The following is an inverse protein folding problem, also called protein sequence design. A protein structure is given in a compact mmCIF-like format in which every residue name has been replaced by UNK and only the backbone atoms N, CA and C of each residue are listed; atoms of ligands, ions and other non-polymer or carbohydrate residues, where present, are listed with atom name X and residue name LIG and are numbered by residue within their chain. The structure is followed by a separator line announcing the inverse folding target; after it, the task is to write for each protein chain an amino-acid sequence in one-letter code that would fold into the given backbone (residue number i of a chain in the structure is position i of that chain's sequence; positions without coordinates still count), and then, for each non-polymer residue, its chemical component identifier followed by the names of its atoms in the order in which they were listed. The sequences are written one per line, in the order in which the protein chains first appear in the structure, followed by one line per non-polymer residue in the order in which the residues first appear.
data_IF_929905810138
#
_entry.id   IF_929905810138
#
_cell.length_a   1.000
_cell.length_b   1.000
_cell.length_c   1.000
_cell.angle_alpha   90.00
_cell.angle_beta   90.00
_cell.angle_gamma   90.00
#
_symmetry.space_group_name_H-M   'P 1'
#
loop_
_entity.id
_entity.type
_entity.pdbx_description
1 polymer ?
#
# COMPACT_ATOMS: atom_id res chain seq x y z
N UNK A 1 -35.00 -23.02 -46.09
CA UNK A 1 -33.73 -22.99 -44.99
C UNK A 1 -33.68 -21.94 -44.25
N UNK A 2 -33.65 -22.29 -43.20
CA UNK A 2 -33.51 -20.80 -41.92
C UNK A 2 -32.35 -21.05 -41.55
N UNK A 3 -31.74 -19.32 -41.57
CA UNK A 3 -30.15 -19.08 -41.11
C UNK A 3 -30.58 -17.80 -39.75
N UNK A 4 -30.75 -17.97 -38.43
CA UNK A 4 -30.53 -17.14 -37.35
C UNK A 4 -29.31 -16.60 -37.52
N UNK A 5 -29.51 -15.66 -37.28
CA UNK A 5 -27.88 -14.62 -37.06
C UNK A 5 -28.47 -13.70 -36.21
N UNK A 6 -28.71 -13.76 -34.83
CA UNK A 6 -28.76 -12.67 -33.37
C UNK A 6 -27.66 -12.19 -33.24
N UNK A 7 -27.44 -10.92 -33.79
CA UNK A 7 -25.97 -9.95 -33.48
C UNK A 7 -26.28 -9.37 -32.16
N UNK A 8 -25.44 -10.73 -31.35
CA UNK A 8 -25.37 -9.49 -29.94
C UNK A 8 -24.27 -8.77 -30.41
N UNK A 9 -24.61 -7.42 -30.12
CA UNK A 9 -23.96 -6.00 -29.75
C UNK A 9 -23.23 -5.92 -28.36
N UNK A 10 -22.10 -6.28 -28.43
CA UNK A 10 -21.48 -6.14 -27.33
C UNK A 10 -21.03 -4.22 -26.93
N UNK A 11 -22.29 -3.98 -25.89
CA UNK A 11 -21.77 -2.43 -25.41
C UNK A 11 -20.49 -2.43 -24.47
N UNK A 12 -19.50 -2.69 -25.31
CA UNK A 12 -18.69 -2.15 -24.36
C UNK A 12 -18.42 -0.65 -23.50
N UNK A 13 -19.43 -0.53 -22.46
CA UNK A 13 -19.71 0.35 -21.63
C UNK A 13 -17.87 0.76 -20.87
N UNK A 14 -17.31 1.43 -21.91
CA UNK A 14 -15.70 1.66 -20.84
C UNK A 14 -16.20 2.81 -20.07
N UNK A 15 -16.61 2.28 -18.70
CA UNK A 15 -16.62 3.53 -17.47
C UNK A 15 -15.09 3.88 -17.74
N UNK A 16 -15.06 5.06 -18.11
CA UNK A 16 -13.54 6.20 -17.86
C UNK A 16 -14.24 6.37 -16.06
N UNK A 17 -13.61 5.50 -15.06
CA UNK A 17 -13.08 5.99 -13.98
C UNK A 17 -12.65 7.62 -13.76
N UNK A 18 -13.55 8.18 -14.13
CA UNK A 18 -12.79 9.38 -14.07
C UNK A 18 -12.10 9.56 -12.43
N UNK A 19 -10.92 9.46 -12.52
CA UNK A 19 -9.97 9.01 -11.22
C UNK A 19 -9.81 10.67 -10.87
N UNK A 20 -11.07 11.07 -9.37
CA UNK A 20 -11.26 11.93 -8.86
C UNK A 20 -9.82 12.71 -8.40
N UNK A 21 -9.54 13.87 -9.25
CA UNK A 21 -8.29 14.95 -8.03
C UNK A 21 -8.99 14.39 -7.02
N UNK A 22 -7.61 13.78 -6.35
CA UNK A 22 -7.30 13.67 -5.05
C UNK A 22 -7.57 14.87 -4.22
N UNK A 23 -8.62 15.52 -3.70
CA UNK A 23 -9.05 16.28 -2.53
C UNK A 23 -9.10 15.10 -1.52
N UNK A 24 -7.52 15.71 -1.24
CA UNK A 24 -7.05 14.92 0.41
C UNK A 24 -7.81 13.72 1.12
N UNK A 25 -7.47 12.25 0.15
CA UNK A 25 -8.06 11.36 0.97
C UNK A 25 -7.48 10.39 2.15
N UNK A 26 -6.29 11.32 2.44
CA UNK A 26 -5.32 11.47 3.68
C UNK A 26 -3.95 11.05 3.05
N UNK A 27 -3.08 10.67 4.34
CA UNK A 27 -1.77 10.57 4.01
C UNK A 27 -1.42 9.42 4.91
N UNK A 28 0.02 8.66 4.38
CA UNK A 28 0.70 7.55 5.23
C UNK A 28 2.20 8.21 6.33
N UNK A 29 1.99 8.14 7.20
CA UNK A 29 3.73 8.47 7.86
C UNK A 29 4.03 6.81 7.91
N UNK A 30 5.25 6.45 7.37
CA UNK A 30 5.68 5.32 7.58
C UNK A 30 6.99 5.28 7.97
N UNK A 31 7.62 4.32 8.71
CA UNK A 31 8.85 4.29 8.93
C UNK A 31 9.32 2.54 8.53
N UNK A 32 10.12 2.38 7.91
CA UNK A 32 11.05 1.19 7.14
C UNK A 32 12.17 0.44 8.26
N UNK A 33 11.95 -0.46 8.41
CA UNK A 33 13.68 -0.73 8.77
C UNK A 33 13.85 -2.19 8.31
N UNK A 34 15.44 -1.69 7.77
CA UNK A 34 15.96 -3.38 7.34
C UNK A 34 16.68 -3.82 8.38
N UNK A 35 16.76 -5.29 7.98
CA UNK A 35 17.31 -6.01 9.02
C UNK A 35 18.87 -6.37 8.74
N UNK A 36 19.63 -6.75 9.72
CA UNK A 36 21.11 -7.32 9.41
C UNK A 36 21.26 -8.30 8.35
N UNK A 37 20.48 -8.95 7.83
CA UNK A 37 19.97 -9.86 6.91
C UNK A 37 18.97 -8.27 5.58
N UNK A 38 19.80 -8.40 4.35
CA UNK A 38 19.39 -7.53 3.32
C UNK A 38 17.84 -7.64 2.76
N UNK A 39 16.95 -9.22 2.85
CA UNK A 39 16.01 -9.05 2.82
C UNK A 39 14.97 -9.02 3.47
N UNK A 40 15.11 -9.15 5.21
CA UNK A 40 14.65 -8.47 6.20
C UNK A 40 14.11 -6.55 6.25
N UNK A 41 12.64 -7.17 6.22
CA UNK A 41 11.97 -5.82 6.41
C UNK A 41 11.04 -5.67 6.88
N UNK A 42 10.92 -4.96 7.71
CA UNK A 42 10.30 -4.03 9.03
C UNK A 42 9.43 -2.89 8.56
N UNK A 43 7.79 -2.69 8.41
CA UNK A 43 7.12 -1.52 8.02
C UNK A 43 6.30 -1.30 9.02
N UNK A 44 6.37 -0.13 9.08
CA UNK A 44 5.16 0.67 10.18
C UNK A 44 4.39 1.17 9.59
N UNK A 45 3.43 1.74 9.65
CA UNK A 45 2.54 3.10 8.92
C UNK A 45 1.16 3.36 9.59
N UNK A 46 1.29 4.42 9.46
CA UNK A 46 -0.26 5.14 10.21
C UNK A 46 -0.64 5.86 9.10
N UNK A 47 -1.95 5.62 8.99
CA UNK A 47 -2.99 6.48 7.62
C UNK A 47 -3.61 7.33 8.99
N UNK A 48 -3.79 8.80 8.35
CA UNK A 48 -4.52 9.69 8.60
C UNK A 48 -5.52 10.24 7.74
N UNK A 49 -6.52 10.80 7.66
CA UNK A 49 -7.10 11.63 7.11
C UNK A 49 -8.74 12.10 7.78
N UNK A 50 -9.43 13.03 7.01
CA UNK A 50 -10.56 13.67 8.10
C UNK A 50 -11.53 13.06 8.61
N UNK A 51 -11.83 11.35 8.47
CA UNK A 51 -12.21 10.48 8.91
C UNK A 51 -11.53 10.03 9.94
N UNK A 52 -10.44 9.83 9.68
CA UNK A 52 -9.45 9.16 10.86
C UNK A 52 -8.32 9.68 11.20
N UNK A 53 -8.78 10.69 12.33
CA UNK A 53 -8.26 11.71 13.02
C UNK A 53 -7.30 10.95 13.89
N UNK A 54 -6.38 12.09 14.45
CA UNK A 54 -4.84 11.85 15.24
C UNK A 54 -5.25 10.60 16.20
N UNK A 55 -6.91 10.79 17.23
CA UNK A 55 -7.12 9.42 17.75
C UNK A 55 -7.74 8.33 17.63
N UNK A 56 -8.00 8.15 15.90
CA UNK A 56 -8.61 6.76 15.35
C UNK A 56 -7.51 6.30 14.23
N UNK A 57 -6.66 7.38 13.68
CA UNK A 57 -5.27 6.65 12.62
C UNK A 57 -5.55 4.87 12.73
N UNK A 58 -5.89 4.87 11.73
CA UNK A 58 -5.65 3.04 11.48
C UNK A 58 -3.81 2.89 11.02
N UNK A 59 -3.36 1.79 12.15
CA UNK A 59 -2.15 1.29 12.03
C UNK A 59 -1.60 0.03 11.64
N UNK A 60 -0.94 -0.15 10.82
CA UNK A 60 -0.35 -1.31 10.69
C UNK A 60 1.19 -1.66 10.18
N UNK A 61 1.34 -3.05 10.46
CA UNK A 61 2.67 -3.37 11.02
C UNK A 61 3.05 -4.75 9.76
N UNK A 62 3.77 -4.40 9.36
CA UNK A 62 4.24 -5.90 8.49
C UNK A 62 5.67 -6.08 8.06
N UNK A 63 6.04 -7.27 8.00
CA UNK A 63 7.16 -8.13 8.05
C UNK A 63 7.72 -8.97 6.78
N UNK A 64 8.51 -8.77 5.90
CA UNK A 64 9.01 -9.41 5.37
C UNK A 64 10.51 -10.18 5.27
N UNK A 65 10.67 -11.48 5.99
CA UNK A 65 11.87 -12.34 6.14
C UNK A 65 11.90 -13.79 5.79
N UNK A 66 12.30 -13.49 3.85
CA UNK A 66 12.54 -14.87 3.24
C UNK A 66 13.18 -15.68 3.79
N UNK A 67 14.39 -15.61 4.08
CA UNK A 67 15.93 -16.17 4.97
C UNK A 67 15.59 -16.23 6.32
N UNK A 68 14.59 -16.27 7.16
CA UNK A 68 14.42 -16.36 8.63
C UNK A 68 14.90 -17.61 8.78
N UNK A 69 15.19 -18.25 9.92
CA UNK A 69 15.03 -19.47 10.22
C UNK A 69 13.42 -20.26 10.42
N UNK A 70 12.52 -19.08 10.62
CA UNK A 70 10.70 -19.26 10.44
C UNK A 70 10.62 -18.56 9.20
N UNK A 71 10.82 -18.59 7.99
CA UNK A 71 10.73 -17.95 6.74
C UNK A 71 9.45 -17.09 6.19
N UNK A 72 9.11 -15.99 6.84
CA UNK A 72 8.17 -15.16 6.67
C UNK A 72 8.05 -13.82 4.83
N UNK A 73 7.27 -14.65 3.75
CA UNK A 73 7.49 -14.25 2.57
C UNK A 73 7.33 -12.35 2.69
N UNK A 74 5.73 -12.85 2.67
CA UNK A 74 5.12 -10.93 3.59
C UNK A 74 3.97 -11.42 4.26
N UNK A 75 3.81 -10.40 5.84
CA UNK A 75 2.92 -10.67 6.36
C UNK A 75 2.66 -9.33 7.14
N UNK A 76 1.12 -8.59 6.53
CA UNK A 76 1.08 -7.87 7.65
C UNK A 76 -0.13 -8.16 8.74
N UNK A 77 0.20 -7.21 9.72
CA UNK A 77 -1.26 -7.32 11.10
C UNK A 77 -2.24 -7.62 10.69
N UNK A 78 -2.69 -6.49 9.88
CA UNK A 78 -4.01 -5.76 9.41
C UNK A 78 -4.21 -6.65 8.03
N UNK A 79 -5.69 -7.09 7.34
CA UNK A 79 -5.77 -7.79 6.04
C UNK A 79 -6.08 -6.69 5.27
N UNK A 80 -6.19 -5.52 6.06
CA UNK A 80 -6.77 -4.73 4.90
C UNK A 80 -5.42 -3.40 4.55
N UNK A 81 -4.39 -3.68 4.63
CA UNK A 81 -3.40 -3.12 4.35
C UNK A 81 -1.98 -4.16 3.91
N UNK A 82 -1.05 -3.74 2.81
CA UNK A 82 -0.65 -3.96 2.10
C UNK A 82 0.47 -2.89 1.54
N UNK A 83 1.86 -3.62 1.10
CA UNK A 83 2.86 -2.95 0.55
C UNK A 83 3.94 -3.34 -0.22
N UNK A 84 4.27 -2.82 -1.22
CA UNK A 84 5.62 -3.51 -1.63
C UNK A 84 6.95 -2.37 -1.88
N UNK A 85 8.14 -3.03 -1.65
CA UNK A 85 9.47 -1.87 -2.18
C UNK A 85 10.61 -2.49 -2.85
N UNK A 86 10.80 -1.57 -3.75
CA UNK A 86 12.15 -1.85 -4.68
C UNK A 86 13.47 -1.64 -4.63
N UNK A 87 13.52 -1.05 -3.32
CA UNK A 87 14.91 -0.41 -3.13
C UNK A 87 14.75 0.52 -2.79
N UNK A 88 14.03 1.65 -3.88
CA UNK A 88 14.20 2.73 -3.62
C UNK A 88 12.52 4.02 -3.51
N UNK A 89 11.40 2.73 -4.16
CA UNK A 89 10.22 3.38 -4.04
C UNK A 89 9.21 2.44 -2.81
N UNK A 90 8.80 3.15 -2.15
CA UNK A 90 7.93 2.20 -1.47
C UNK A 90 6.09 2.74 -1.73
N UNK A 91 5.40 1.62 -2.40
CA UNK A 91 4.23 1.67 -2.52
C UNK A 91 2.96 0.92 -1.36
N UNK A 92 2.13 1.70 -1.04
CA UNK A 92 0.87 1.21 0.04
C UNK A 92 0.18 1.49 -0.84
N UNK A 93 -1.22 0.21 0.05
CA UNK A 93 -2.18 -0.01 -0.22
C UNK A 93 -2.95 -0.10 1.08
N UNK A 94 -4.05 0.67 1.04
CA UNK A 94 -5.25 0.33 2.42
C UNK A 94 -6.54 0.27 1.73
N UNK A 95 -7.81 -0.69 2.33
CA UNK A 95 -8.67 -0.51 2.21
C UNK A 95 -9.43 -0.54 3.71
N UNK A 96 -10.15 0.95 3.67
CA UNK A 96 -10.97 1.46 4.56
C UNK A 96 -12.12 0.65 4.87
N UNK A 97 -12.58 1.60 5.79
CA UNK A 97 -14.30 0.72 6.21
C UNK A 97 -15.12 0.94 5.65
N UNK A 98 -15.16 1.85 4.50
CA UNK A 98 -15.79 2.19 3.69
C UNK A 98 -15.98 1.73 2.58
N UNK A 99 -15.15 0.59 2.07
CA UNK A 99 -14.84 -0.25 1.28
C UNK A 99 -13.97 -0.08 0.14
N UNK A 100 -13.50 1.77 0.26
CA UNK A 100 -12.76 2.34 -0.77
C UNK A 100 -11.17 1.86 0.02
N UNK A 101 -10.40 1.37 -1.44
CA UNK A 101 -9.06 0.90 -1.53
C UNK A 101 -8.31 1.93 -2.24
N UNK A 102 -7.67 3.09 -0.94
CA UNK A 102 -6.51 3.80 -1.50
C UNK A 102 -5.16 3.28 -1.22
N UNK A 103 -4.49 4.21 -2.73
CA UNK A 103 -2.93 3.75 -2.66
C UNK A 103 -2.00 5.09 -2.74
N UNK A 104 -1.05 4.88 -2.18
CA UNK A 104 -0.01 5.83 -2.49
C UNK A 104 1.43 5.22 -2.98
N UNK A 105 2.30 6.06 -3.22
CA UNK A 105 3.54 5.70 -3.60
C UNK A 105 4.48 6.68 -3.40
N UNK A 106 5.88 6.59 -2.85
CA UNK A 106 6.78 7.94 -1.96
C UNK A 106 7.85 7.09 -2.53
N UNK A 107 9.42 8.18 -2.64
CA UNK A 107 10.63 7.42 -2.75
C UNK A 107 10.90 7.49 -1.20
N UNK A 108 11.76 6.18 -1.09
CA UNK A 108 12.64 5.79 0.15
C UNK A 108 13.88 5.15 0.10
N UNK A 109 14.51 5.99 0.39
CA UNK A 109 15.55 5.22 0.22
C UNK A 109 16.52 4.93 1.68
N UNK A 110 16.59 4.28 2.13
CA UNK A 110 16.93 3.25 3.72
C UNK A 110 18.81 3.68 3.57
N UNK A 111 18.79 4.29 4.56
CA UNK A 111 20.47 4.83 4.67
C UNK A 111 20.97 4.98 6.06
N UNK A 112 19.94 5.43 7.34
CA UNK A 112 20.36 5.91 8.67
C UNK A 112 20.39 4.50 9.04
N UNK A 113 21.51 4.47 9.75
CA UNK A 113 21.94 3.14 10.75
C UNK A 113 21.46 3.19 11.98
N UNK A 114 21.20 2.27 12.61
CA UNK A 114 19.91 2.25 14.02
C UNK A 114 21.13 1.25 14.89
N UNK A 115 22.54 0.67 14.56
CA UNK A 115 23.10 -0.07 15.44
C UNK A 115 22.91 -1.70 14.51
N UNK A 116 24.25 -2.41 15.08
CA UNK A 116 22.90 -3.94 15.19
C UNK A 116 23.02 -4.26 13.39
N UNK A 117 23.70 -3.51 12.41
CA UNK A 117 23.59 -4.01 11.00
C UNK A 117 22.11 -3.71 10.80
N UNK A 118 21.53 -3.19 11.66
CA UNK A 118 20.23 -2.39 10.88
C UNK A 118 20.03 -1.11 10.25
N UNK A 119 19.02 -0.41 9.45
CA UNK A 119 19.13 0.74 8.73
C UNK A 119 17.87 1.26 9.08
N UNK A 120 16.85 2.52 9.32
CA UNK A 120 15.75 2.34 9.05
C UNK A 120 15.70 3.96 8.51
N UNK A 121 14.79 4.52 7.77
CA UNK A 121 14.42 5.67 7.95
C UNK A 121 12.67 6.15 7.68
N UNK A 122 12.28 6.87 7.32
CA UNK A 122 10.69 7.48 7.77
C UNK A 122 10.30 8.12 6.44
N UNK A 123 9.27 8.55 5.67
CA UNK A 123 8.93 9.37 5.05
C UNK A 123 7.38 9.29 5.17
N UNK A 124 6.34 10.17 4.24
CA UNK A 124 4.77 10.77 4.29
C UNK A 124 4.62 10.37 2.94
N UNK A 125 3.64 9.55 2.94
CA UNK A 125 3.04 8.84 1.60
C UNK A 125 2.04 9.69 1.40
N UNK A 126 1.67 10.37 0.19
CA UNK A 126 -0.02 11.29 -0.21
C UNK A 126 -0.51 9.80 -0.84
N UNK A 127 -2.02 10.01 -0.49
CA UNK A 127 -3.09 9.03 -1.12
C UNK A 127 -3.06 10.04 -2.72
N UNK A 128 -2.83 8.72 -3.58
CA UNK A 128 -2.63 9.19 -4.92
C UNK A 128 -3.61 8.65 -5.85
N UNK A 129 -4.36 7.96 -5.51
CA UNK A 129 -5.33 7.22 -6.29
C UNK A 129 -6.70 6.37 -5.06
N UNK A 130 -8.17 6.59 -5.48
CA UNK A 130 -8.52 5.45 -4.96
C UNK A 130 -9.41 4.70 -5.21
N UNK A 131 -10.14 3.58 -5.23
CA UNK A 131 -11.02 2.64 -5.83
C UNK A 131 -12.11 2.25 -4.76
N UNK A 132 -13.11 2.36 -5.49
CA UNK A 132 -14.11 1.61 -4.51
C UNK A 132 -14.70 0.02 -5.29
#
# INVERSE_FOLDING_TARGET
MQFSTVLLALVATTSAAVLPRTENKGQWFVQMTLGPDIEQLFLYAEFTSDEYDEDHKLRSSCVEAPNAELPVAHRCDRAAFDFSYDGATLNVQQTLDSGVTVYGSAPLSIHTSIGGGRFQDETTIQVSSAVA
#
